data_IF_259685514207
#
_entry.id   IF_259685514207
#
_cell.length_a   1.000
_cell.length_b   1.000
_cell.length_c   1.000
_cell.angle_alpha   90.00
_cell.angle_beta   90.00
_cell.angle_gamma   90.00
#
_symmetry.space_group_name_H-M   'P 1'
#
loop_
_entity.id
_entity.type
_entity.pdbx_description
1 polymer ?
#
# COMPACT_ATOMS: atom_id res chain seq x y z
N UNK A 1 22.57 -15.10 10.62
CA UNK A 1 22.11 -13.24 10.88
C UNK A 1 21.25 -13.38 9.42
N UNK A 2 20.07 -13.08 9.85
CA UNK A 2 19.01 -12.69 8.40
C UNK A 2 18.67 -11.86 8.31
N UNK A 3 19.60 -10.76 8.17
CA UNK A 3 18.63 -9.26 7.24
C UNK A 3 18.12 -9.30 6.62
N UNK A 4 17.03 -9.16 7.24
CA UNK A 4 15.52 -9.34 6.12
C UNK A 4 15.01 -7.90 6.48
N UNK A 5 15.58 -6.85 5.58
CA UNK A 5 15.43 -5.44 5.93
C UNK A 5 13.55 -5.48 5.31
N UNK A 6 13.12 -4.45 6.49
CA UNK A 6 11.41 -4.51 6.36
C UNK A 6 10.97 -3.29 5.59
N UNK A 7 11.46 -3.34 4.40
CA UNK A 7 10.86 -2.42 3.49
C UNK A 7 9.41 -2.86 2.76
N UNK A 8 8.86 -3.66 3.27
CA UNK A 8 7.63 -4.07 2.86
C UNK A 8 6.45 -2.75 2.88
N UNK A 9 6.82 -2.13 1.59
CA UNK A 9 5.93 -1.05 1.55
C UNK A 9 4.58 -1.51 2.18
N UNK A 10 3.62 -0.35 2.58
CA UNK A 10 2.45 -0.97 3.12
C UNK A 10 1.24 -1.59 2.02
N UNK A 11 0.87 -2.62 2.06
CA UNK A 11 0.01 -2.95 1.71
C UNK A 11 -1.69 -2.91 1.92
N UNK A 12 -2.34 -2.07 1.47
CA UNK A 12 -3.91 -2.23 2.63
C UNK A 12 -4.67 -3.37 1.38
N UNK A 13 -5.54 -4.54 2.43
CA UNK A 13 -6.36 -5.16 1.73
C UNK A 13 -7.87 -4.54 1.83
N UNK A 14 -8.86 -4.73 0.42
CA UNK A 14 -9.91 -4.33 -0.15
C UNK A 14 -10.64 -4.73 0.70
N UNK A 15 -11.25 -4.24 1.25
CA UNK A 15 -12.71 -4.76 2.62
C UNK A 15 -13.92 -5.06 1.36
N UNK A 16 -13.56 -4.59 -0.37
CA UNK A 16 -14.95 -5.00 -0.35
C UNK A 16 -14.84 -6.23 -1.02
N UNK A 17 -13.38 -6.79 -1.74
CA UNK A 17 -12.88 -8.15 -2.17
C UNK A 17 -11.95 -8.45 -1.67
N UNK A 18 -11.21 -8.16 -0.89
CA UNK A 18 -9.68 -9.28 -0.41
C UNK A 18 -8.94 -8.65 -0.99
N UNK A 19 -8.81 -8.14 -1.98
CA UNK A 19 -7.54 -8.14 -2.84
C UNK A 19 -6.51 -7.26 -2.61
N UNK A 20 -5.10 -7.06 -2.31
CA UNK A 20 -4.24 -6.55 -1.32
C UNK A 20 -3.87 -5.71 -3.01
N UNK A 21 -3.60 -4.26 -2.32
CA UNK A 21 -3.79 -3.19 -3.50
C UNK A 21 -3.01 -2.16 -2.26
N UNK A 22 -1.45 -1.74 -3.15
CA UNK A 22 -0.74 -1.09 -2.62
C UNK A 22 -1.80 0.37 -1.99
N UNK A 23 -0.92 1.46 -1.14
CA UNK A 23 -1.30 2.37 -0.33
C UNK A 23 -1.83 3.12 -0.90
N UNK A 24 -1.02 3.47 -2.20
CA UNK A 24 -1.20 4.43 -3.01
C UNK A 24 -2.23 4.78 -3.93
N UNK A 25 -2.86 3.80 -3.84
CA UNK A 25 -4.00 3.48 -5.08
C UNK A 25 -5.15 3.88 -4.22
N UNK A 26 -6.37 4.84 -4.95
CA UNK A 26 -7.71 5.22 -3.94
C UNK A 26 -8.46 4.61 -4.07
N UNK A 27 -8.27 3.35 -5.57
CA UNK A 27 -9.42 2.48 -6.24
C UNK A 27 -9.05 0.88 -5.96
N UNK A 28 -9.31 -0.15 -5.65
CA UNK A 28 -8.99 -1.32 -5.57
C UNK A 28 -8.75 -1.67 -7.35
N UNK A 29 -8.04 -2.28 -7.75
CA UNK A 29 -7.47 -2.38 -9.00
C UNK A 29 -8.28 -3.79 -9.86
N UNK A 30 -8.68 -4.12 -8.83
CA UNK A 30 -10.13 -5.79 -9.06
C UNK A 30 -11.37 -5.14 -9.02
N UNK A 31 -11.96 -4.36 -7.98
CA UNK A 31 -13.42 -4.47 -8.27
C UNK A 31 -13.74 -3.05 -8.03
N UNK A 32 -12.50 -1.65 -7.98
CA UNK A 32 -12.50 -0.49 -8.43
C UNK A 32 -13.86 0.27 -6.86
N UNK A 33 -13.79 -0.51 -5.79
CA UNK A 33 -14.31 0.15 -4.54
C UNK A 33 -13.05 0.94 -4.14
N UNK A 34 -13.59 2.01 -3.32
CA UNK A 34 -13.00 2.91 -2.72
C UNK A 34 -12.08 2.58 -1.72
N UNK A 35 -11.00 2.92 -1.40
CA UNK A 35 -9.82 2.41 -0.39
C UNK A 35 -9.78 3.76 0.42
N UNK A 36 -10.07 3.55 1.68
CA UNK A 36 -9.64 4.96 2.65
C UNK A 36 -8.50 4.64 2.48
N UNK A 37 -7.78 5.99 2.48
CA UNK A 37 -6.23 6.51 2.40
C UNK A 37 -5.73 6.76 4.00
N UNK A 38 -5.43 6.50 5.24
CA UNK A 38 -5.18 7.32 5.74
C UNK A 38 -4.18 7.98 5.76
N UNK A 39 -4.27 9.41 4.98
CA UNK A 39 -2.89 10.33 4.86
C UNK A 39 -1.77 10.28 5.85
N UNK A 40 -0.84 9.48 5.39
CA UNK A 40 0.61 9.66 6.05
C UNK A 40 1.03 9.21 4.60
N UNK A 41 1.92 10.53 3.65
CA UNK A 41 2.84 9.99 2.78
C UNK A 41 3.91 9.69 3.27
N UNK A 42 4.51 8.70 3.14
CA UNK A 42 6.31 8.92 2.99
C UNK A 42 6.38 9.14 1.89
N UNK A 43 6.99 10.67 1.73
CA UNK A 43 7.64 11.53 0.88
C UNK A 43 8.69 10.83 1.47
N UNK A 44 9.38 9.44 1.06
CA UNK A 44 10.80 9.32 1.14
C UNK A 44 11.01 9.27 -0.02
N UNK A 45 12.01 10.18 -0.72
CA UNK A 45 12.84 10.45 -2.36
C UNK A 45 13.45 9.25 -2.56
N UNK A 46 13.26 8.51 -3.68
CA UNK A 46 14.19 7.75 -4.24
C UNK A 46 15.77 8.17 -3.84
N UNK A 47 16.49 7.61 -3.25
CA UNK A 47 18.06 8.51 -2.73
C UNK A 47 19.38 7.74 -3.63
N UNK A 48 19.73 9.15 -3.88
CA UNK A 48 21.10 9.56 -4.08
C UNK A 48 21.16 9.25 -6.11
#
# INVERSE_FOLDING_TARGET
MCFRPPSAGKKVICEACGTPNPEIVKNCIKCKAELKKDTNPPKEEPPK
#
